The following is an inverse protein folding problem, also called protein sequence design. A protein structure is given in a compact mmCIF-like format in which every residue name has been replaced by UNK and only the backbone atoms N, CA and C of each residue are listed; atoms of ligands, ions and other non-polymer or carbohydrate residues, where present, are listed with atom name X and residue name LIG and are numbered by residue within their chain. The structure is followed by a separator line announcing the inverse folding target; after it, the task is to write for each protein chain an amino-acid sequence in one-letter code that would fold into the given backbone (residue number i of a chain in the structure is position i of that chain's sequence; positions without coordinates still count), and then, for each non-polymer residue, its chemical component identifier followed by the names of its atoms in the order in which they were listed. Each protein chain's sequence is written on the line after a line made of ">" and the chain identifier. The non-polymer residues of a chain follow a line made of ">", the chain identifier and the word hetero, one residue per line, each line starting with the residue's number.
data_IF_770978917662
#
_entry.id   IF_770978917662
#
_cell.length_a   1.000
_cell.length_b   1.000
_cell.length_c   1.000
_cell.angle_alpha   90.00
_cell.angle_beta   90.00
_cell.angle_gamma   90.00
#
_symmetry.space_group_name_H-M   'P 1'
#
loop_
_entity.id
_entity.type
_entity.pdbx_description
1 polymer ?
#
# COMPACT_ATOMS: atom_id res chain seq x y z
N UNK A 1 7.37 -34.64 -30.39
CA UNK A 1 8.07 -33.66 -29.01
C UNK A 1 6.72 -32.95 -28.53
N UNK A 2 6.32 -33.84 -27.85
CA UNK A 2 5.02 -33.39 -26.63
C UNK A 2 5.77 -32.43 -25.64
N UNK A 3 5.19 -30.89 -25.10
CA UNK A 3 5.98 -30.05 -24.16
C UNK A 3 5.76 -30.84 -23.24
N UNK A 4 6.48 -30.90 -22.21
CA UNK A 4 7.04 -31.24 -20.85
C UNK A 4 5.22 -30.67 -20.18
N UNK A 5 4.68 -31.85 -19.77
CA UNK A 5 3.07 -31.31 -18.75
C UNK A 5 3.73 -30.54 -17.95
N UNK A 6 3.72 -29.28 -17.54
CA UNK A 6 4.01 -28.23 -16.43
C UNK A 6 3.06 -28.40 -15.25
N UNK A 7 4.26 -28.87 -14.35
CA UNK A 7 4.01 -29.39 -12.74
C UNK A 7 2.55 -27.93 -12.75
N UNK A 8 1.56 -28.70 -12.43
CA UNK A 8 0.28 -28.13 -11.89
C UNK A 8 0.71 -27.63 -10.06
N UNK A 9 1.57 -26.51 -10.31
CA UNK A 9 2.22 -25.70 -8.69
C UNK A 9 0.89 -25.71 -8.24
N UNK A 10 0.79 -26.72 -7.35
CA UNK A 10 -0.71 -26.31 -6.53
C UNK A 10 -0.73 -24.67 -5.57
N UNK A 11 -1.72 -24.28 -6.44
CA UNK A 11 -1.84 -22.63 -6.06
C UNK A 11 -2.39 -22.66 -4.60
N UNK A 12 -1.56 -21.48 -3.60
CA UNK A 12 -2.07 -21.73 -2.43
C UNK A 12 -3.33 -21.09 -2.57
N UNK A 13 -4.70 -21.63 -1.91
CA UNK A 13 -5.73 -21.14 -1.61
C UNK A 13 -6.47 -20.50 -0.32
N UNK A 14 -6.13 -19.19 -0.92
CA UNK A 14 -6.30 -18.35 0.54
C UNK A 14 -8.11 -17.82 0.22
N UNK A 15 -8.49 -17.34 1.65
CA UNK A 15 -9.52 -16.64 1.60
C UNK A 15 -9.39 -15.29 1.90
N UNK A 16 -10.29 -14.48 2.35
CA UNK A 16 -10.03 -12.65 2.53
C UNK A 16 -9.68 -12.77 4.00
N UNK A 17 -10.14 -13.74 4.80
CA UNK A 17 -9.81 -13.44 5.91
C UNK A 17 -8.25 -13.97 6.70
N UNK A 18 -7.70 -14.67 5.93
CA UNK A 18 -6.25 -15.20 5.83
C UNK A 18 -5.22 -13.95 5.48
N UNK A 19 -5.92 -13.09 5.05
CA UNK A 19 -5.27 -11.81 4.85
C UNK A 19 -5.32 -10.26 5.56
N UNK A 20 -6.57 -10.80 6.94
CA UNK A 20 -7.04 -9.76 7.55
C UNK A 20 -5.98 -10.00 9.01
N UNK A 21 -5.46 -9.37 9.16
CA UNK A 21 -5.02 -8.98 10.68
C UNK A 21 -5.72 -9.02 11.73
N UNK A 22 -5.40 -9.16 13.07
CA UNK A 22 -6.04 -8.63 14.57
C UNK A 22 -5.87 -7.77 14.94
N UNK A 23 -5.48 -6.64 14.01
CA UNK A 23 -5.46 -5.37 14.36
C UNK A 23 -6.90 -4.61 14.28
N UNK A 24 -7.48 -3.73 15.06
CA UNK A 24 -8.54 -2.47 15.05
C UNK A 24 -7.96 -1.67 14.01
N UNK A 25 -8.65 -1.80 12.97
CA UNK A 25 -8.84 -0.51 12.18
C UNK A 25 -9.68 1.05 12.56
N UNK A 26 -8.53 1.61 12.66
CA UNK A 26 -8.36 3.26 13.22
C UNK A 26 -8.76 4.46 12.40
N UNK A 27 -9.29 4.24 11.03
CA UNK A 27 -9.66 5.54 10.14
C UNK A 27 -11.05 5.73 10.13
N UNK A 28 -11.10 6.80 10.24
CA UNK A 28 -12.52 7.75 10.50
C UNK A 28 -13.77 7.03 10.07
N UNK A 29 -15.06 7.30 10.58
CA UNK A 29 -15.75 6.65 9.81
C UNK A 29 -16.37 7.05 8.47
N UNK A 30 -16.65 6.21 7.79
CA UNK A 30 -16.97 6.52 6.05
C UNK A 30 -15.66 6.42 5.23
N UNK A 31 -14.29 6.74 5.71
CA UNK A 31 -12.89 6.57 5.45
C UNK A 31 -13.25 5.75 3.77
N UNK A 32 -12.82 5.99 2.71
CA UNK A 32 -12.47 5.10 1.34
C UNK A 32 -11.75 4.56 2.00
N UNK A 33 -10.26 4.52 3.05
CA UNK A 33 -9.67 3.33 2.91
C UNK A 33 -9.95 1.96 3.44
N UNK A 34 -11.27 2.06 4.19
CA UNK A 34 -11.75 0.92 4.44
C UNK A 34 -12.18 0.46 3.22
N UNK A 35 -12.78 0.29 2.02
CA UNK A 35 -12.81 0.12 1.01
C UNK A 35 -11.88 -0.54 0.27
N UNK A 36 -10.42 -0.22 0.13
CA UNK A 36 -9.62 -0.22 -0.63
C UNK A 36 -9.03 -1.07 0.45
N UNK A 37 -8.81 -1.07 1.50
CA UNK A 37 -8.16 -2.60 2.28
C UNK A 37 -9.10 -4.18 2.12
N UNK A 38 -10.24 -3.63 2.57
CA UNK A 38 -11.36 -5.20 2.01
C UNK A 38 -11.27 -5.47 0.42
N UNK A 39 -10.93 -4.52 -0.33
CA UNK A 39 -10.93 -4.98 -1.91
C UNK A 39 -9.34 -5.66 -1.69
N UNK A 40 -8.05 -5.05 -1.09
CA UNK A 40 -7.18 -5.76 -1.39
C UNK A 40 -6.63 -7.16 -0.78
N UNK A 41 -7.60 -7.24 0.39
CA UNK A 41 -7.44 -8.45 0.97
C UNK A 41 -8.06 -9.46 0.18
N UNK A 42 -9.47 -8.82 -0.31
CA UNK A 42 -10.27 -9.53 -1.36
C UNK A 42 -9.27 -10.12 -2.57
N UNK A 43 -8.74 -9.29 -3.40
CA UNK A 43 -7.91 -9.34 -4.64
C UNK A 43 -6.60 -10.19 -4.54
N UNK A 44 -5.69 -10.37 -3.43
CA UNK A 44 -5.00 -10.86 -2.87
C UNK A 44 -5.44 -12.76 -2.52
N UNK A 45 -6.53 -12.78 -1.86
CA UNK A 45 -7.46 -14.14 -2.35
C UNK A 45 -7.78 -14.90 -3.33
N UNK A 46 -8.22 -13.72 -4.50
CA UNK A 46 -8.77 -14.65 -5.46
C UNK A 46 -7.72 -14.60 -6.62
N UNK A 47 -6.58 -13.75 -6.55
CA UNK A 47 -5.97 -13.95 -7.87
C UNK A 47 -4.16 -14.35 -6.97
N UNK A 48 -3.94 -14.20 -5.58
CA UNK A 48 -2.32 -14.14 -5.87
C UNK A 48 -2.17 -15.72 -6.14
N UNK A 49 -1.13 -15.59 -6.91
CA UNK A 49 -0.13 -17.12 -7.23
C UNK A 49 0.92 -17.50 -6.51
N UNK A 50 1.26 -16.52 -5.59
CA UNK A 50 2.31 -16.51 -4.39
C UNK A 50 1.68 -16.84 -3.21
N UNK A 51 2.78 -17.24 -2.28
CA UNK A 51 2.54 -17.44 -0.58
C UNK A 51 2.71 -15.86 -0.12
N UNK A 52 1.67 -16.10 0.66
CA UNK A 52 0.91 -15.13 1.49
C UNK A 52 2.28 -13.96 2.23
N UNK A 53 3.47 -15.41 2.50
CA UNK A 53 4.59 -14.60 3.14
C UNK A 53 5.52 -13.55 1.93
N UNK A 54 5.30 -13.75 0.44
CA UNK A 54 6.27 -13.37 -0.19
C UNK A 54 5.35 -11.98 -0.68
N UNK A 55 4.09 -11.45 -0.14
CA UNK A 55 3.86 -10.09 -0.18
C UNK A 55 4.53 -9.54 1.06
N UNK A 56 4.70 -8.17 0.55
CA UNK A 56 5.43 -7.54 1.77
C UNK A 56 4.70 -5.70 1.17
N UNK A 57 4.36 -5.08 2.44
CA UNK A 57 3.63 -3.75 2.13
C UNK A 57 4.20 -2.77 3.23
N UNK A 58 5.06 -2.00 2.13
CA UNK A 58 5.95 -1.02 3.24
C UNK A 58 4.82 0.30 2.39
N UNK A 59 5.22 1.40 4.05
CA UNK A 59 4.21 2.70 3.30
C UNK A 59 5.00 3.87 4.11
N UNK A 60 4.58 4.63 4.34
CA UNK A 60 4.88 6.09 4.51
C UNK A 60 4.42 6.78 5.68
N UNK A 61 4.75 7.89 5.56
CA UNK A 61 3.56 8.08 7.08
C UNK A 61 2.28 9.02 6.29
N UNK A 62 0.88 8.87 6.96
CA UNK A 62 -0.64 9.44 6.87
C UNK A 62 -1.61 8.43 6.81
N UNK A 63 -2.65 8.75 6.69
CA UNK A 63 -3.54 7.70 7.45
C UNK A 63 -3.44 6.56 6.38
N UNK A 64 -3.58 6.23 5.54
CA UNK A 64 -3.22 5.21 4.58
C UNK A 64 -2.08 4.52 4.68
N UNK A 65 -1.52 5.02 4.92
CA UNK A 65 -0.22 4.41 5.52
C UNK A 65 0.23 3.48 6.43
N UNK A 66 -1.26 2.93 7.70
CA UNK A 66 -1.55 2.30 8.13
C UNK A 66 -2.17 1.13 7.75
N UNK A 67 -1.60 0.96 6.73
CA UNK A 67 -2.27 -0.09 5.60
C UNK A 67 -0.95 -1.55 6.12
N UNK A 68 -0.01 -1.16 6.49
CA UNK A 68 0.63 -2.87 6.62
C UNK A 68 0.26 -3.06 8.24
N UNK A 69 -0.56 -2.14 9.24
CA UNK A 69 -0.51 -3.00 9.99
C UNK A 69 -2.10 -4.15 10.12
N UNK A 70 -2.96 -3.53 8.93
CA UNK A 70 -4.12 -4.24 8.63
C UNK A 70 -4.35 -5.91 7.84
N UNK A 71 -3.08 -5.90 7.40
CA UNK A 71 -2.43 -6.74 6.15
C UNK A 71 -1.38 -7.63 7.00
N UNK A 72 -2.56 -9.38 6.72
CA UNK A 72 -1.68 -10.45 7.70
C UNK A 72 -0.29 -10.69 6.36
N UNK A 73 0.24 -9.68 6.16
CA UNK A 73 1.71 -10.22 5.54
C UNK A 73 2.57 -9.78 5.97
N UNK A 74 3.49 -9.52 5.34
CA UNK A 74 5.22 -9.24 6.09
C UNK A 74 4.86 -7.70 5.81
N UNK A 75 5.31 -6.41 6.18
CA UNK A 75 4.88 -4.90 6.20
C UNK A 75 5.89 -3.87 7.08
N UNK A 76 6.12 -3.07 6.93
CA UNK A 76 6.49 -1.93 7.84
C UNK A 76 6.97 -0.86 7.62
N UNK A 77 6.26 0.05 8.12
CA UNK A 77 6.92 1.95 8.48
C UNK A 77 8.16 2.24 7.81
N UNK A 78 8.14 3.35 6.86
CA UNK A 78 9.08 4.31 6.74
C UNK A 78 8.87 5.44 7.06
N UNK A 79 9.80 6.49 6.97
CA UNK A 79 9.91 7.39 7.13
C UNK A 79 8.88 8.54 5.66
N UNK A 80 8.51 9.14 6.09
CA UNK A 80 7.67 9.87 5.40
C UNK A 80 8.34 10.51 4.20
N UNK A 81 7.35 9.93 2.50
CA UNK A 81 7.62 10.22 1.48
C UNK A 81 8.88 9.62 1.16
N UNK A 82 9.29 8.23 2.31
CA UNK A 82 10.83 7.12 1.86
C UNK A 82 10.23 6.10 1.22
N UNK A 83 8.91 5.66 1.49
CA UNK A 83 8.77 4.14 1.10
C UNK A 83 9.17 4.03 -0.43
N UNK A 84 8.75 4.34 -1.56
CA UNK A 84 9.25 3.97 -2.89
C UNK A 84 10.90 3.47 -2.88
N UNK A 85 12.09 4.44 -2.25
CA UNK A 85 12.89 4.32 -1.79
C UNK A 85 13.73 2.29 -1.11
N UNK A 86 13.01 2.70 0.13
CA UNK A 86 13.30 1.70 1.19
C UNK A 86 12.36 -0.02 0.21
N UNK A 87 11.07 0.50 -0.41
CA UNK A 87 11.07 -0.54 -1.21
C UNK A 87 11.84 -0.95 -2.38
N UNK A 88 12.28 -0.02 -3.35
CA UNK A 88 13.56 -0.59 -4.31
C UNK A 88 14.64 -0.86 -3.69
N UNK A 89 15.23 -0.91 -2.37
CA UNK A 89 16.12 -1.25 -1.97
C UNK A 89 15.88 -2.64 -1.59
N UNK A 90 14.72 -3.39 -0.67
CA UNK A 90 14.06 -4.33 -0.90
C UNK A 90 13.91 -5.37 -2.23
N UNK A 91 13.51 -4.64 -3.08
CA UNK A 91 13.42 -5.60 -4.21
C UNK A 91 14.76 -5.77 -4.85
N UNK A 92 15.78 -4.94 -4.73
CA UNK A 92 17.10 -5.29 -5.33
C UNK A 92 18.22 -6.54 -4.35
N UNK A 93 17.40 -6.39 -3.03
CA UNK A 93 17.63 -7.82 -2.37
C UNK A 93 17.21 -8.78 -2.46
N UNK A 94 16.13 -8.67 -2.80
CA UNK A 94 14.94 -9.64 -2.83
C UNK A 94 14.35 -9.27 -3.78
N UNK A 95 14.56 -9.94 -5.14
CA UNK A 95 13.51 -9.99 -6.29
C UNK A 95 12.52 -10.69 -6.40
N UNK A 96 12.27 -11.82 -5.81
CA UNK A 96 11.28 -12.70 -5.72
C UNK A 96 10.19 -12.40 -4.83
N UNK A 97 10.33 -11.28 -3.89
CA UNK A 97 9.31 -10.73 -3.41
C UNK A 97 7.61 -9.78 -3.94
N UNK A 98 6.66 -9.77 -3.75
CA UNK A 98 5.89 -8.83 -4.52
C UNK A 98 5.71 -7.87 -3.24
N UNK A 99 6.28 -6.29 -4.24
CA UNK A 99 6.84 -5.26 -2.92
C UNK A 99 5.79 -4.55 -3.21
N UNK A 100 4.93 -4.23 -2.44
CA UNK A 100 3.71 -3.32 -2.74
C UNK A 100 4.29 -2.25 -2.14
N UNK A 101 3.46 -0.37 -2.14
CA UNK A 101 4.11 0.84 -1.73
C UNK A 101 2.77 1.27 -1.45
N UNK A 102 2.08 1.56 -0.10
CA UNK A 102 1.41 2.62 -0.06
C UNK A 102 1.65 3.79 0.68
N UNK A 103 0.90 4.73 0.14
CA UNK A 103 1.24 5.81 0.45
C UNK A 103 0.15 6.91 -0.23
N UNK A 104 0.28 8.29 0.87
CA UNK A 104 -0.63 8.77 0.25
C UNK A 104 -0.49 10.24 -0.47
N UNK A 105 -1.06 11.42 -1.19
CA UNK A 105 -0.57 12.26 -1.94
C UNK A 105 0.02 12.97 -1.30
N UNK A 106 0.33 13.48 -0.17
CA UNK A 106 1.25 14.49 0.78
C UNK A 106 2.66 13.48 0.91
N UNK A 107 2.85 12.05 0.75
CA UNK A 107 3.56 11.22 1.23
C UNK A 107 4.27 11.17 -0.47
N UNK A 108 3.45 10.80 -0.97
CA UNK A 108 4.31 10.48 -2.52
C UNK A 108 4.60 11.52 -3.13
N UNK A 109 3.37 12.34 -3.56
CA UNK A 109 3.67 13.17 -4.32
C UNK A 109 4.45 14.40 -4.21
N UNK A 110 4.37 14.86 -2.80
CA UNK A 110 4.89 16.18 -2.57
C UNK A 110 6.16 15.95 -1.85
N UNK A 111 6.24 15.58 -0.67
CA UNK A 111 7.68 15.21 0.32
C UNK A 111 8.42 13.90 -0.68
N UNK A 112 7.96 12.88 -1.04
CA UNK A 112 7.94 11.80 -1.44
C UNK A 112 8.19 11.63 -2.99
N UNK A 113 7.99 13.08 -3.98
CA UNK A 113 8.01 13.05 -5.01
C UNK A 113 9.57 12.39 -6.03
N UNK A 114 10.55 13.03 -5.07
CA UNK A 114 11.58 12.96 -5.71
C UNK A 114 12.00 11.23 -5.43
N UNK A 115 11.51 10.50 -4.98
CA UNK A 115 11.74 8.67 -4.60
C UNK A 115 11.40 8.20 -5.31
N UNK A 116 9.82 8.68 -5.90
CA UNK A 116 8.39 8.04 -6.40
C UNK A 116 9.40 7.78 -7.66
N UNK A 117 9.75 9.59 -8.42
CA UNK A 117 10.48 9.77 -9.80
C UNK A 117 11.48 8.63 -10.38
N UNK A 118 11.96 8.59 -9.31
CA UNK A 118 13.67 7.98 -9.43
C UNK A 118 13.00 6.17 -9.31
N UNK A 119 12.04 5.72 -8.76
CA UNK A 119 11.59 4.27 -8.85
C UNK A 119 10.82 4.08 -9.96
N UNK A 120 10.11 5.00 -10.49
CA UNK A 120 9.51 5.18 -11.95
C UNK A 120 10.70 4.75 -13.12
N UNK A 121 11.83 5.98 -13.09
CA UNK A 121 12.73 5.93 -14.04
C UNK A 121 13.64 4.52 -14.05
N UNK A 122 13.70 3.95 -12.87
CA UNK A 122 14.34 3.12 -12.86
C UNK A 122 13.56 1.71 -13.26
N UNK A 123 12.38 2.09 -13.36
CA UNK A 123 11.21 0.87 -13.63
C UNK A 123 11.42 -0.19 -12.86
N UNK A 124 11.85 -0.03 -11.41
CA UNK A 124 11.41 -1.07 -10.22
C UNK A 124 9.93 -1.69 -10.44
N UNK A 125 10.20 -3.23 -10.23
CA UNK A 125 9.15 -3.96 -10.06
C UNK A 125 8.10 -3.68 -8.59
N UNK A 126 7.80 -2.32 -8.55
CA UNK A 126 7.20 -2.11 -7.24
C UNK A 126 5.53 -2.00 -8.00
N UNK A 127 4.65 -2.66 -6.95
CA UNK A 127 3.33 -1.94 -6.78
C UNK A 127 2.86 -0.78 -6.18
N UNK A 128 2.51 -0.09 -6.71
CA UNK A 128 2.20 1.81 -5.62
C UNK A 128 0.77 1.96 -6.10
N UNK A 129 0.64 2.07 -4.87
CA UNK A 129 -0.85 2.34 -4.41
C UNK A 129 -0.91 3.86 -3.85
N UNK A 130 -1.42 4.88 -4.64
CA UNK A 130 -1.53 5.88 -4.20
C UNK A 130 -2.97 6.21 -4.06
N UNK A 131 -3.18 6.87 -2.51
CA UNK A 131 -4.49 6.80 -2.11
C UNK A 131 -4.53 8.66 -2.04
N UNK A 132 -5.24 9.18 -2.82
CA UNK A 132 -5.69 10.40 -2.48
C UNK A 132 -7.13 10.74 -2.37
N UNK A 133 -7.22 10.51 -0.99
CA UNK A 133 -8.31 10.41 -0.38
C UNK A 133 -9.26 11.91 -0.50
N UNK A 134 -9.09 13.23 -0.66
CA UNK A 134 -9.44 14.30 -0.70
C UNK A 134 -10.31 15.26 0.00
N UNK A 135 -10.31 14.68 1.28
CA UNK A 135 -11.08 15.18 2.56
C UNK A 135 -9.57 15.97 3.23
N UNK A 136 -9.95 17.00 2.95
CA UNK A 136 -9.77 17.72 3.86
C UNK A 136 -9.51 17.83 5.45
N UNK A 137 -8.64 17.69 6.21
CA UNK A 137 -8.99 17.57 7.60
C UNK A 137 -9.86 18.01 8.14
N UNK A 138 -10.97 17.54 8.43
CA UNK A 138 -12.38 18.18 8.71
C UNK A 138 -12.25 19.30 10.01
N UNK A 139 -11.39 19.70 10.43
CA UNK A 139 -10.82 20.69 11.17
C UNK A 139 -10.07 21.61 10.99
N UNK A 140 -9.72 21.89 10.00
CA UNK A 140 -9.11 22.47 9.50
C UNK A 140 -9.20 24.22 8.75
N UNK A 141 -10.58 23.80 8.53
CA UNK A 141 -11.60 24.70 7.61
C UNK A 141 -12.20 25.79 9.37
N UNK A 142 -12.76 25.11 10.41
CA UNK A 142 -13.61 25.13 11.62
C UNK A 142 -12.71 26.35 12.19
N UNK A 143 -11.15 26.40 12.17
CA UNK A 143 -10.74 26.97 13.59
C UNK A 143 -9.84 27.94 13.13
N UNK A 144 -9.25 28.25 11.74
CA UNK A 144 -8.44 29.10 10.73
C UNK A 144 -9.25 30.35 11.12
N UNK A 145 -9.38 31.06 11.56
CA UNK A 145 -10.00 33.05 11.57
C UNK A 145 -9.37 33.92 10.77
N UNK A 146 -8.06 33.34 9.90
CA UNK A 146 -7.44 34.09 8.93
C UNK A 146 -8.32 33.63 7.46
N UNK A 147 -9.20 32.34 7.48
CA UNK A 147 -9.62 32.09 6.04
C UNK A 147 -11.29 33.16 6.00
N UNK A 148 -11.68 33.75 6.93
CA UNK A 148 -13.23 34.29 6.38
C UNK A 148 -12.90 35.68 5.86
N UNK A 149 -12.13 35.94 4.64
CA UNK A 149 -12.34 37.01 4.15
C UNK A 149 -13.93 36.92 3.34
N UNK A 150 -14.39 37.63 4.03
CA UNK A 150 -16.19 37.97 3.63
C UNK A 150 -15.31 38.54 2.23
N UNK A 151 -16.38 37.94 0.96
CA UNK A 151 -16.58 38.80 -0.33
C UNK A 151 -18.32 38.50 -0.56
#
# INVERSE_FOLDING_TARGET
>A
MTPPEAAVQNKPHYIKDDFVSGQDVRWCPGCGDYAILSVMQKTLADFTTTKRENHVFISGIGCSSRFPYYMNTYGFHTIHGRAPAIATGLKCVRPDLTVWVITGDGDGLSIGGNHLIHAMRRNIDLKIILVNNQRPAVNSKKNNPLLTTNH
#
